data_IF_411736469561
#
_entry.id   IF_411736469561
#
_cell.length_a   1.000
_cell.length_b   1.000
_cell.length_c   1.000
_cell.angle_alpha   90.00
_cell.angle_beta   90.00
_cell.angle_gamma   90.00
#
_symmetry.space_group_name_H-M   'P 1'
#
loop_
_entity.id
_entity.type
_entity.pdbx_description
1 polymer ?
#
# COMPACT_ATOMS: atom_id res chain seq x y z
N UNK A 1 3.82 20.17 11.96
CA UNK A 1 3.38 18.87 11.36
C UNK A 1 2.74 19.28 9.61
N UNK A 2 2.93 18.73 8.55
CA UNK A 2 2.67 19.01 7.24
C UNK A 2 1.43 18.52 6.88
N UNK A 3 0.43 19.45 6.63
CA UNK A 3 -1.23 18.60 6.46
C UNK A 3 -0.75 16.99 5.36
N UNK A 4 -0.16 17.51 4.28
CA UNK A 4 0.26 16.84 3.53
C UNK A 4 0.85 14.91 3.97
N UNK A 5 1.59 15.41 4.96
CA UNK A 5 2.06 13.91 5.57
C UNK A 5 0.99 13.17 6.34
N UNK A 6 0.51 13.73 6.50
CA UNK A 6 -1.02 12.84 7.02
C UNK A 6 -1.34 11.91 6.56
N UNK A 7 -1.52 10.18 7.48
CA UNK A 7 -2.70 9.28 6.92
C UNK A 7 -3.65 10.25 6.11
N UNK A 8 -4.43 9.29 4.83
CA UNK A 8 -5.86 9.54 4.32
C UNK A 8 -6.26 8.10 4.52
N UNK A 9 -7.81 8.11 5.42
CA UNK A 9 -8.04 7.52 4.82
C UNK A 9 -9.09 7.50 3.36
N UNK A 10 -9.02 5.97 2.78
CA UNK A 10 -9.39 5.48 1.51
C UNK A 10 -9.98 4.49 1.77
N UNK A 11 -10.69 3.83 0.42
CA UNK A 11 -11.28 2.51 0.28
C UNK A 11 -11.02 1.95 -0.37
N UNK A 12 -10.84 0.61 -0.20
CA UNK A 12 -10.34 -0.53 -1.25
C UNK A 12 -11.76 -1.11 -1.30
N UNK A 13 -11.70 -1.39 -3.06
CA UNK A 13 -12.65 -2.08 -3.31
C UNK A 13 -12.12 -3.48 -3.46
N UNK A 14 -12.09 -4.93 -2.94
CA UNK A 14 -11.89 -6.10 -3.29
C UNK A 14 -13.64 -7.22 -4.14
N UNK A 15 -12.62 -7.06 -5.74
CA UNK A 15 -13.70 -8.36 -6.44
C UNK A 15 -12.86 -9.40 -6.68
N UNK A 16 -13.76 -10.34 -6.41
CA UNK A 16 -13.04 -11.62 -6.45
C UNK A 16 -14.14 -13.05 -7.03
N UNK A 17 -13.48 -13.43 -7.76
CA UNK A 17 -13.96 -15.18 -7.84
C UNK A 17 -13.72 -15.82 -6.89
N UNK A 18 -14.63 -16.54 -5.84
CA UNK A 18 -14.54 -17.50 -5.49
C UNK A 18 -15.25 -18.95 -6.07
N UNK A 19 -14.51 -19.93 -5.76
CA UNK A 19 -14.99 -21.72 -6.38
C UNK A 19 -15.85 -22.39 -5.19
N UNK A 20 -16.55 -23.02 -5.60
CA UNK A 20 -17.06 -24.09 -4.68
C UNK A 20 -16.00 -25.04 -4.02
N UNK A 21 -15.59 -25.24 -2.99
CA UNK A 21 -14.46 -26.97 -2.57
C UNK A 21 -15.32 -27.19 -1.28
N UNK A 22 -14.58 -27.86 -0.73
CA UNK A 22 -15.21 -29.38 0.05
C UNK A 22 -15.08 -28.28 1.80
N UNK A 23 -14.73 -27.26 1.60
CA UNK A 23 -14.95 -26.12 3.15
C UNK A 23 -15.87 -25.07 2.94
N UNK A 24 -16.35 -25.30 1.44
CA UNK A 24 -17.15 -24.00 0.99
C UNK A 24 -16.29 -23.36 -0.07
N UNK A 25 -16.68 -22.02 -0.19
CA UNK A 25 -16.12 -20.79 -0.97
C UNK A 25 -14.57 -20.61 -1.26
N UNK A 26 -13.53 -20.84 -1.70
CA UNK A 26 -12.26 -20.42 -2.12
C UNK A 26 -12.28 -19.62 -2.91
N UNK A 27 -11.03 -18.88 -2.62
CA UNK A 27 -10.44 -17.42 -3.31
C UNK A 27 -10.13 -18.39 -4.70
N UNK A 28 -10.60 -18.11 -5.72
CA UNK A 28 -10.75 -18.25 -7.47
C UNK A 28 -9.12 -17.43 -7.62
N UNK A 29 -9.62 -16.30 -7.95
CA UNK A 29 -8.52 -15.29 -8.30
C UNK A 29 -9.59 -13.73 -8.04
N UNK A 30 -8.98 -12.61 -8.16
CA UNK A 30 -9.04 -11.13 -7.55
C UNK A 30 -9.35 -10.25 -9.13
N UNK A 31 -10.48 -9.97 -9.48
CA UNK A 31 -10.86 -9.52 -10.54
C UNK A 31 -10.29 -7.91 -10.82
N UNK A 32 -9.93 -6.50 -9.54
CA UNK A 32 -9.94 -6.26 -9.81
C UNK A 32 -8.32 -6.12 -9.56
N UNK A 33 -7.74 -4.97 -9.91
CA UNK A 33 -6.43 -4.50 -9.84
C UNK A 33 -6.75 -3.66 -8.12
N UNK A 34 -5.57 -3.91 -7.72
CA UNK A 34 -5.24 -2.93 -5.69
C UNK A 34 -5.82 -1.61 -6.76
N UNK A 35 -6.85 -1.50 -6.16
CA UNK A 35 -7.75 0.27 -6.39
C UNK A 35 -8.32 0.63 -5.15
N UNK A 36 -7.34 1.79 -4.40
CA UNK A 36 -8.09 2.90 -3.42
C UNK A 36 -9.10 3.88 -4.22
N UNK A 37 -10.01 4.03 -3.27
CA UNK A 37 -10.56 5.14 -4.14
C UNK A 37 -10.96 5.97 -2.34
N UNK A 38 -11.54 7.20 -2.64
CA UNK A 38 -11.45 8.74 -2.20
C UNK A 38 -12.64 8.12 -0.75
N UNK A 39 -13.60 7.57 -1.07
CA UNK A 39 -14.74 7.55 -0.40
C UNK A 39 -15.25 6.17 -1.28
N UNK A 40 -16.76 5.73 -0.24
CA UNK A 40 -17.19 4.58 -0.52
C UNK A 40 -18.10 4.73 -1.40
N UNK A 41 -18.78 6.24 -1.71
CA UNK A 41 -19.59 6.50 -3.37
C UNK A 41 -18.72 6.23 -4.86
N UNK A 42 -17.60 6.65 -4.26
CA UNK A 42 -16.98 6.11 -5.44
C UNK A 42 -16.14 4.91 -5.73
N UNK A 43 -15.73 4.18 -4.54
CA UNK A 43 -15.42 2.52 -4.76
C UNK A 43 -16.93 1.91 -5.40
N UNK A 44 -18.54 2.74 -5.03
CA UNK A 44 -19.39 1.77 -5.46
C UNK A 44 -19.27 1.87 -6.89
N UNK A 45 -19.57 3.57 -7.32
CA UNK A 45 -19.65 3.52 -8.60
C UNK A 45 -18.78 3.01 -9.27
N UNK A 46 -17.62 2.34 -9.06
CA UNK A 46 -16.64 1.57 -9.77
C UNK A 46 -16.83 0.03 -9.55
N UNK A 47 -17.63 -0.42 -8.59
CA UNK A 47 -18.16 -1.60 -8.52
C UNK A 47 -19.04 -1.73 -9.34
N UNK A 48 -20.11 -0.67 -9.80
CA UNK A 48 -21.02 -0.66 -10.74
C UNK A 48 -20.15 -1.09 -12.19
N UNK A 49 -19.26 0.00 -12.43
CA UNK A 49 -18.54 0.12 -13.95
C UNK A 49 -18.57 -1.24 -14.01
N UNK A 50 -17.44 -1.79 -12.96
CA UNK A 50 -16.98 -3.18 -13.43
C UNK A 50 -18.53 -4.57 -13.43
N UNK A 51 -19.18 -4.25 -13.22
CA UNK A 51 -20.53 -5.03 -13.40
C UNK A 51 -21.40 -5.16 -14.61
N UNK A 52 -20.96 -3.49 -15.33
CA UNK A 52 -21.51 -3.33 -16.72
C UNK A 52 -20.51 -3.93 -18.02
N UNK A 53 -19.32 -4.25 -17.52
CA UNK A 53 -18.23 -4.76 -18.58
C UNK A 53 -18.19 -6.37 -18.34
N UNK A 54 -17.69 -7.15 -19.27
CA UNK A 54 -17.25 -8.36 -19.03
C UNK A 54 -16.05 -8.26 -17.90
N UNK A 55 -16.29 -9.27 -16.69
CA UNK A 55 -15.63 -9.82 -15.75
C UNK A 55 -14.30 -10.45 -16.08
N UNK A 56 -12.97 -10.12 -15.44
CA UNK A 56 -11.78 -10.26 -16.25
C UNK A 56 -11.87 -11.76 -15.89
N UNK A 57 -10.94 -12.54 -16.27
CA UNK A 57 -10.78 -13.86 -16.32
C UNK A 57 -8.94 -13.75 -16.18
N UNK A 58 -8.81 -15.54 -15.28
CA UNK A 58 -7.42 -15.44 -15.03
C UNK A 58 -7.07 -16.30 -16.18
N UNK A 59 -5.87 -16.09 -16.84
CA UNK A 59 -5.82 -17.17 -17.84
C UNK A 59 -5.33 -18.55 -17.14
N UNK A 60 -4.74 -18.25 -16.19
CA UNK A 60 -4.34 -19.46 -15.54
C UNK A 60 -5.32 -20.81 -14.68
N UNK A 61 -6.76 -20.42 -14.80
CA UNK A 61 -7.39 -21.52 -14.48
C UNK A 61 -8.10 -22.43 -15.36
N UNK A 62 -7.61 -21.97 -16.63
CA UNK A 62 -7.99 -23.45 -17.41
C UNK A 62 -9.50 -23.58 -18.42
N UNK A 63 -9.58 -24.41 -17.56
CA UNK A 63 -10.86 -25.06 -17.90
C UNK A 63 -11.85 -24.77 -16.83
N UNK A 64 -11.49 -24.11 -15.81
CA UNK A 64 -11.97 -23.65 -14.78
C UNK A 64 -12.69 -22.20 -14.85
N UNK A 65 -12.87 -21.46 -15.85
CA UNK A 65 -13.26 -20.13 -16.06
C UNK A 65 -14.68 -19.76 -15.40
N UNK A 66 -14.38 -18.19 -14.20
CA UNK A 66 -15.56 -18.17 -13.92
C UNK A 66 -16.87 -17.34 -14.99
N UNK A 67 -17.80 -17.67 -14.79
CA UNK A 67 -18.65 -16.50 -15.99
C UNK A 67 -18.10 -15.27 -16.07
N UNK A 68 -18.23 -14.43 -17.26
CA UNK A 68 -18.09 -13.35 -17.47
C UNK A 68 -19.08 -11.89 -16.62
N UNK A 69 -19.43 -12.63 -16.21
CA UNK A 69 -20.69 -11.47 -15.70
C UNK A 69 -21.74 -12.18 -14.94
N UNK A 70 -22.74 -11.04 -14.80
CA UNK A 70 -23.90 -11.43 -13.52
C UNK A 70 -25.16 -10.87 -14.71
N UNK A 71 -26.18 -11.70 -14.14
CA UNK A 71 -27.58 -11.53 -14.90
C UNK A 71 -28.19 -9.78 -13.74
N UNK A 72 -28.80 -9.45 -14.54
CA UNK A 72 -29.41 -8.32 -14.28
C UNK A 72 -29.83 -7.85 -12.62
N UNK A 73 -30.48 -9.21 -12.18
CA UNK A 73 -30.85 -9.34 -10.56
C UNK A 73 -29.94 -9.61 -10.04
N UNK A 74 -28.94 -10.13 -10.32
CA UNK A 74 -27.34 -10.90 -9.43
C UNK A 74 -26.58 -9.67 -9.24
N UNK A 75 -26.61 -8.80 -10.48
CA UNK A 75 -26.21 -7.14 -9.80
C UNK A 75 -26.66 -6.59 -9.10
N UNK A 76 -27.89 -6.41 -9.41
CA UNK A 76 -29.02 -5.45 -8.64
C UNK A 76 -28.77 -6.09 -6.78
N UNK A 77 -29.06 -7.35 -6.79
CA UNK A 77 -28.62 -7.82 -5.17
C UNK A 77 -27.32 -7.70 -4.74
N UNK A 78 -26.28 -7.78 -5.85
CA UNK A 78 -24.58 -7.27 -5.09
C UNK A 78 -24.65 -6.06 -4.59
N UNK A 79 -25.16 -5.60 -5.67
CA UNK A 79 -24.50 -3.60 -5.40
C UNK A 79 -25.24 -3.51 -3.96
N UNK A 80 -27.06 -3.98 -3.70
CA UNK A 80 -27.64 -3.42 -2.56
C UNK A 80 -27.25 -4.32 -1.44
N UNK A 81 -26.24 -5.27 -1.75
CA UNK A 81 -26.26 -6.26 -0.35
C UNK A 81 -24.44 -5.06 -0.01
N UNK A 82 -23.55 -4.37 -0.72
CA UNK A 82 -22.35 -4.17 -0.65
C UNK A 82 -22.68 -3.08 -0.29
N UNK A 83 -23.89 -2.28 -0.77
CA UNK A 83 -24.05 -0.32 -0.28
C UNK A 83 -24.72 -0.71 1.40
N UNK A 84 -25.48 -1.57 1.80
CA UNK A 84 -25.86 -2.14 2.58
C UNK A 84 -25.15 -2.10 3.80
N UNK A 85 -24.15 -3.42 3.57
CA UNK A 85 -23.23 -3.85 5.06
C UNK A 85 -21.65 -4.06 4.06
N UNK A 86 -21.38 -3.28 3.24
CA UNK A 86 -19.78 -2.93 2.69
C UNK A 86 -19.28 -4.61 2.53
N UNK A 87 -20.41 -5.08 2.21
CA UNK A 87 -19.83 -6.36 1.89
C UNK A 87 -20.81 -7.33 0.88
N UNK A 88 -20.78 -8.26 -0.71
CA UNK A 88 -21.97 -8.71 -1.26
C UNK A 88 -21.78 -9.93 -1.58
N UNK A 89 -22.54 -10.32 -1.76
CA UNK A 89 -21.99 -12.22 -2.29
C UNK A 89 -22.92 -12.57 -3.21
N UNK A 90 -23.13 -13.18 -4.54
CA UNK A 90 -23.42 -14.09 -5.23
C UNK A 90 -23.39 -15.06 -5.75
N UNK A 91 -23.84 -16.36 -5.29
CA UNK A 91 -23.27 -17.55 -5.82
C UNK A 91 -24.17 -17.49 -7.34
N UNK A 92 -23.22 -17.92 -8.21
CA UNK A 92 -23.44 -18.18 -9.45
C UNK A 92 -22.76 -19.59 -9.77
N UNK A 93 -24.02 -21.24 -9.57
CA UNK A 93 -23.56 -22.36 -10.30
C UNK A 93 -22.50 -22.68 -8.64
N UNK A 94 -21.19 -23.45 -9.07
CA UNK A 94 -20.08 -23.48 -8.70
C UNK A 94 -19.23 -22.49 -8.03
N UNK A 95 -19.94 -21.42 -8.58
CA UNK A 95 -18.84 -19.90 -8.15
C UNK A 95 -19.42 -19.06 -7.25
N UNK A 96 -18.87 -18.11 -7.14
CA UNK A 96 -19.20 -17.00 -6.37
C UNK A 96 -18.72 -15.63 -6.51
N UNK A 97 -19.24 -14.54 -7.37
CA UNK A 97 -18.97 -12.90 -6.83
C UNK A 97 -18.82 -12.59 -5.33
N UNK A 98 -17.69 -12.64 -4.74
CA UNK A 98 -17.26 -11.58 -3.84
C UNK A 98 -17.28 -10.13 -3.98
N UNK A 99 -17.81 -9.09 -3.49
CA UNK A 99 -17.35 -7.71 -3.70
C UNK A 99 -17.17 -7.00 -1.98
N UNK A 100 -15.99 -6.53 -1.64
CA UNK A 100 -15.98 -6.19 -0.38
C UNK A 100 -15.07 -4.92 -0.60
N UNK A 101 -15.61 -3.66 0.43
CA UNK A 101 -14.58 -2.25 0.80
C UNK A 101 -14.82 -1.97 2.09
N UNK A 102 -13.30 -1.84 1.97
CA UNK A 102 -12.54 -1.83 3.35
C UNK A 102 -11.73 -0.50 3.74
N UNK A 103 -12.50 -0.04 4.65
CA UNK A 103 -11.46 1.25 4.88
C UNK A 103 -10.03 0.80 5.13
N UNK A 104 -9.14 1.71 4.67
CA UNK A 104 -7.45 1.24 4.63
C UNK A 104 -6.96 2.95 4.99
N UNK A 105 -5.94 2.85 5.95
CA UNK A 105 -4.88 4.45 5.96
C UNK A 105 -4.00 4.22 5.43
N UNK A 106 -3.90 5.39 4.30
CA UNK A 106 -3.16 5.46 3.17
C UNK A 106 -1.96 6.23 3.19
N UNK A 107 -0.62 6.66 3.56
CA UNK A 107 0.70 7.30 3.90
C UNK A 107 0.75 7.74 2.58
N UNK A 108 0.49 8.76 2.53
CA UNK A 108 1.31 9.19 0.60
C UNK A 108 2.28 9.86 0.71
N UNK A 109 2.47 9.23 -0.99
CA UNK A 109 4.04 9.54 -1.36
C UNK A 109 4.52 10.99 -1.52
N UNK A 110 5.46 10.92 -0.73
CA UNK A 110 6.09 12.50 -0.94
C UNK A 110 7.44 12.75 -1.61
N UNK A 111 7.84 13.48 -2.66
CA UNK A 111 8.36 14.19 -3.13
C UNK A 111 9.31 15.90 -2.79
N UNK A 112 10.46 15.68 -2.61
CA UNK A 112 10.81 17.36 -1.79
C UNK A 112 12.36 17.36 -2.02
N UNK A 113 13.10 18.23 -2.65
CA UNK A 113 14.69 18.70 -2.31
C UNK A 113 14.77 18.67 -0.66
N UNK A 114 16.03 17.81 -0.55
CA UNK A 114 16.51 17.96 0.94
C UNK A 114 16.54 19.23 2.02
N UNK A 115 16.67 20.01 1.46
CA UNK A 115 16.68 21.76 1.85
C UNK A 115 15.41 21.78 2.28
N UNK A 116 14.34 21.86 1.86
CA UNK A 116 12.93 22.01 2.33
C UNK A 116 12.34 21.22 3.76
N UNK A 117 12.14 21.37 4.63
CA UNK A 117 11.38 20.91 5.65
C UNK A 117 10.19 20.27 5.64
N UNK A 118 9.88 20.23 4.56
CA UNK A 118 8.66 18.91 4.22
C UNK A 118 9.48 17.67 3.18
N UNK A 119 10.45 17.65 3.18
CA UNK A 119 11.02 16.38 2.76
C UNK A 119 11.16 15.20 3.86
N UNK A 120 10.80 14.11 3.16
CA UNK A 120 10.44 13.03 4.31
C UNK A 120 11.44 12.86 4.90
N UNK A 121 12.57 13.06 4.82
CA UNK A 121 13.92 12.52 5.84
C UNK A 121 13.45 13.60 6.90
N UNK A 122 13.00 14.80 7.00
CA UNK A 122 12.54 15.79 8.17
C UNK A 122 11.09 15.00 9.25
N UNK A 123 10.80 14.29 8.24
CA UNK A 123 9.67 13.36 9.23
C UNK A 123 10.15 12.61 10.09
N UNK A 124 11.26 11.90 9.46
CA UNK A 124 12.19 10.92 10.27
C UNK A 124 13.02 11.28 11.37
N UNK A 125 12.98 12.81 11.66
CA UNK A 125 13.73 13.47 12.80
C UNK A 125 13.63 12.60 14.48
N UNK A 126 14.59 12.37 14.14
CA UNK A 126 14.42 11.99 16.32
C UNK A 126 14.01 10.16 16.14
N UNK A 127 13.73 9.54 15.50
CA UNK A 127 13.40 8.33 15.45
C UNK A 127 14.27 7.52 15.16
N UNK A 128 14.57 6.56 15.68
CA UNK A 128 15.36 5.45 15.17
C UNK A 128 14.96 4.42 13.87
N UNK A 129 15.97 4.77 12.97
CA UNK A 129 16.35 4.50 11.83
C UNK A 129 17.17 3.56 11.06
N UNK A 130 17.51 2.85 10.18
CA UNK A 130 18.37 2.12 9.47
C UNK A 130 18.70 2.46 8.08
N UNK A 131 19.58 3.03 8.01
CA UNK A 131 20.22 3.67 6.78
C UNK A 131 21.13 2.78 5.87
N UNK A 132 20.33 2.40 4.51
CA UNK A 132 20.76 1.01 3.48
C UNK A 132 21.41 2.65 2.33
N UNK A 133 22.19 1.41 1.86
CA UNK A 133 22.75 1.97 0.70
C UNK A 133 22.94 0.69 -0.70
N UNK A 134 22.56 1.18 -1.41
CA UNK A 134 22.50 0.24 -2.89
C UNK A 134 23.61 0.78 -3.82
N UNK A 135 24.84 0.57 -4.18
CA UNK A 135 25.81 0.65 -5.16
C UNK A 135 24.93 0.60 -6.48
N UNK A 136 25.57 1.53 -7.56
CA UNK A 136 25.03 1.33 -8.50
C UNK A 136 25.83 0.58 -9.58
N UNK A 137 24.75 -0.54 -10.12
CA UNK A 137 24.94 -1.56 -10.90
C UNK A 137 25.23 -3.10 -9.66
N UNK A 138 24.54 -2.89 -8.50
CA UNK A 138 24.66 -4.00 -7.64
C UNK A 138 23.51 -4.10 -7.34
N UNK A 139 23.00 -5.37 -6.95
CA UNK A 139 21.27 -6.00 -6.34
C UNK A 139 21.34 -6.02 -4.57
N UNK A 140 22.43 -5.98 -4.16
CA UNK A 140 22.69 -6.21 -2.63
C UNK A 140 22.81 -4.96 -2.09
N UNK A 141 22.00 -5.07 -0.67
CA UNK A 141 21.80 -3.92 -0.14
C UNK A 141 22.55 -3.64 1.22
N UNK A 142 23.26 -3.11 1.55
CA UNK A 142 24.31 -2.78 2.38
C UNK A 142 23.64 -1.57 3.51
N UNK A 143 23.70 -2.55 4.52
CA UNK A 143 23.32 -1.49 5.80
C UNK A 143 24.83 -0.38 6.54
N UNK A 144 23.92 1.01 6.24
CA UNK A 144 25.58 1.95 6.89
C UNK A 144 25.46 2.17 8.15
N UNK A 145 24.62 2.19 8.75
CA UNK A 145 24.01 2.36 10.27
C UNK A 145 22.77 2.11 10.35
N UNK A 146 22.38 2.00 11.81
CA UNK A 146 21.43 2.28 12.86
C UNK A 146 21.39 2.85 13.42
N UNK A 147 20.62 3.94 14.20
CA UNK A 147 20.00 4.92 15.68
C UNK A 147 19.02 5.87 15.11
N UNK A 148 19.32 6.91 16.09
CA UNK A 148 18.36 7.97 15.94
C UNK A 148 18.82 8.77 15.11
N UNK A 149 18.17 9.12 14.02
CA UNK A 149 18.35 9.98 12.74
C UNK A 149 18.23 11.24 13.16
N UNK A 150 19.27 11.96 13.16
CA UNK A 150 19.68 13.86 13.11
C UNK A 150 19.55 13.94 11.88
N UNK A 151 18.20 14.93 10.92
CA UNK A 151 18.95 15.76 9.67
C UNK A 151 19.57 16.93 9.97
N UNK A 152 20.05 17.23 9.45
CA UNK A 152 21.58 19.03 9.57
C UNK A 152 20.96 19.55 8.27
N UNK A 153 21.75 20.77 8.22
CA UNK A 153 21.39 21.57 6.31
C UNK A 153 22.27 20.94 5.74
N UNK A 154 23.56 20.31 6.35
CA UNK A 154 24.47 19.79 4.80
C UNK A 154 24.31 18.06 4.72
N UNK A 155 23.42 17.56 5.31
CA UNK A 155 23.44 16.02 5.39
C UNK A 155 22.86 15.18 6.85
N UNK A 156 23.06 14.40 6.98
CA UNK A 156 22.03 13.28 7.72
C UNK A 156 23.21 12.70 9.02
N UNK A 157 22.97 12.53 9.89
CA UNK A 157 23.96 11.90 10.86
C UNK A 157 22.72 10.52 11.31
N UNK A 158 23.69 9.61 11.61
CA UNK A 158 22.65 8.49 11.97
C UNK A 158 23.74 7.51 12.89
N UNK A 159 23.45 7.53 14.05
CA UNK A 159 24.27 7.18 15.31
C UNK A 159 26.28 7.69 14.76
N UNK A 160 26.69 7.14 14.47
CA UNK A 160 28.35 7.61 14.25
C UNK A 160 28.74 7.81 12.53
N UNK A 161 27.72 7.30 11.79
CA UNK A 161 27.95 7.66 10.47
C UNK A 161 27.33 9.21 9.89
N UNK A 162 27.82 10.35 9.28
CA UNK A 162 27.43 11.41 8.98
C UNK A 162 27.75 11.03 7.28
N UNK A 163 26.62 11.12 6.54
CA UNK A 163 26.59 11.69 5.20
C UNK A 163 25.65 12.55 4.89
N UNK A 164 26.78 13.43 3.76
CA UNK A 164 26.79 14.67 3.63
C UNK A 164 25.35 14.50 2.34
N UNK A 165 24.59 15.66 2.08
CA UNK A 165 23.18 15.57 1.12
C UNK A 165 23.85 16.92 0.41
N UNK A 166 23.47 16.59 -0.98
CA UNK A 166 23.24 18.45 -1.59
C UNK A 166 21.88 18.68 -1.18
N UNK A 167 21.65 20.20 -0.69
CA UNK A 167 20.43 21.21 -0.48
C UNK A 167 19.12 20.56 -1.52
N UNK A 168 19.60 20.52 -3.04
CA UNK A 168 18.62 20.17 -3.78
C UNK A 168 18.67 18.73 -4.46
N UNK A 169 18.96 17.77 -3.55
CA UNK A 169 18.77 16.22 -3.57
C UNK A 169 17.15 16.50 -3.62
N UNK A 170 16.57 15.37 -4.32
CA UNK A 170 15.56 15.00 -4.36
C UNK A 170 14.90 13.87 -3.60
N UNK A 171 14.34 13.76 -2.76
CA UNK A 171 13.77 12.77 -1.62
C UNK A 171 12.67 12.56 -1.63
N UNK A 172 12.73 11.30 -1.86
CA UNK A 172 11.15 10.74 -1.92
C UNK A 172 10.84 9.74 -0.51
N UNK A 173 9.70 9.55 -0.04
CA UNK A 173 9.46 8.76 0.86
C UNK A 173 8.08 8.86 1.56
N UNK A 174 7.64 7.94 2.53
CA UNK A 174 6.67 8.30 2.90
C UNK A 174 6.58 8.91 4.30
N UNK A 175 6.38 9.55 4.70
CA UNK A 175 6.48 10.72 6.24
C UNK A 175 6.19 9.55 7.22
N UNK A 176 7.34 9.65 8.15
CA UNK A 176 7.17 8.84 9.73
C UNK A 176 7.63 7.11 9.16
N UNK A 177 7.79 6.82 8.14
CA UNK A 177 7.84 5.34 8.16
C UNK A 177 9.06 5.41 7.37
N UNK A 178 9.56 5.74 6.01
CA UNK A 178 10.80 6.02 5.38
C UNK A 178 11.22 7.24 3.62
N UNK A 179 12.00 7.09 3.42
CA UNK A 179 12.49 8.10 2.99
C UNK A 179 14.01 7.43 2.06
N UNK A 180 14.00 7.59 0.73
CA UNK A 180 15.13 7.52 -0.04
C UNK A 180 15.26 8.33 -0.95
N UNK A 181 16.74 8.03 -1.63
CA UNK A 181 17.03 8.99 -2.75
C UNK A 181 18.67 8.88 -3.58
N UNK A 182 19.17 8.97 -4.96
CA UNK A 182 19.87 8.75 -5.38
C UNK A 182 21.10 9.59 -5.59
N UNK A 183 22.36 9.12 -5.68
CA UNK A 183 22.95 9.83 -6.35
C UNK A 183 24.72 9.34 -6.92
N UNK A 184 25.54 9.60 -7.20
CA UNK A 184 26.47 9.37 -7.87
C UNK A 184 26.90 8.32 -7.59
N UNK A 185 26.76 7.47 -5.76
CA UNK A 185 27.50 6.79 -5.38
C UNK A 185 26.13 5.52 -5.24
N UNK A 186 24.77 5.50 -5.74
CA UNK A 186 24.22 4.60 -5.49
C UNK A 186 22.35 5.04 -4.85
N UNK A 187 21.63 3.62 -4.59
CA UNK A 187 20.57 4.25 -4.04
C UNK A 187 20.69 4.09 -2.48
N UNK A 188 20.10 5.53 -1.69
CA UNK A 188 20.34 5.25 -0.45
C UNK A 188 18.44 5.08 0.27
N UNK A 189 18.49 4.73 1.08
CA UNK A 189 17.04 3.94 2.14
C UNK A 189 17.17 4.51 3.47
N UNK A 190 16.67 5.04 3.89
CA UNK A 190 16.42 5.66 5.52
C UNK A 190 15.22 4.92 5.73
N UNK A 191 14.92 3.62 6.60
CA UNK A 191 13.69 3.02 7.21
C UNK A 191 13.68 3.39 8.37
N UNK A 192 12.63 3.77 9.33
CA UNK A 192 12.03 3.83 10.58
C UNK A 192 12.33 1.97 10.99
N UNK A 193 12.78 2.23 12.27
CA UNK A 193 12.65 0.81 12.94
C UNK A 193 11.53 0.76 13.93
N UNK A 194 10.32 -0.04 13.75
CA UNK A 194 9.70 0.06 14.76
C UNK A 194 10.17 -0.60 16.05
N UNK A 195 10.56 0.70 17.49
CA UNK A 195 10.31 0.15 18.58
C UNK A 195 9.58 -1.05 18.96
N UNK A 196 9.82 -2.46 18.95
CA UNK A 196 9.37 -3.15 19.74
C UNK A 196 9.27 -3.05 21.28
N UNK A 197 8.43 -2.12 22.03
CA UNK A 197 8.75 -2.34 23.62
C UNK A 197 8.47 -3.28 23.47
N UNK A 198 9.76 -4.13 24.49
CA UNK A 198 9.33 -5.20 24.87
C UNK A 198 8.87 -4.78 26.66
N UNK A 199 7.56 -5.00 26.91
CA UNK A 199 6.58 -5.00 27.54
C UNK A 199 5.33 -5.24 27.72
N UNK A 200 5.38 -7.13 27.41
CA UNK A 200 4.92 -7.69 28.82
C UNK A 200 4.75 -9.22 28.45
N UNK A 201 6.19 -10.09 29.17
CA UNK A 201 6.35 -10.86 29.72
C UNK A 201 6.22 -10.93 31.48
N UNK A 202 4.82 -11.00 31.85
CA UNK A 202 4.29 -10.94 32.63
C UNK A 202 3.47 -12.68 33.17
N UNK A 203 4.57 -13.37 33.73
CA UNK A 203 4.23 -14.78 34.79
C UNK A 203 2.88 -15.15 34.58
#
# INVERSE_FOLDING_TARGET
>A
MYPEWRKTRKVELHLAWLVQGPKGYELLFKINPYSLYPDEKTALEALRRHLERPLDQDPKVGQNKAPTGLLPEEKARLLAEVEAQRRGFVPVGRYALLAELYEVEEAPLFQAPFRERRSPLWSLQGLVCRLVHTPWGEEEHRVLAEGVLEVEETGLRLGEVKLPLSPETPVEGVAFEEAWWSDRSGHYYVYRLEVTDGSTQGV
#
